data_IF_760312773454
#
_entry.id   IF_760312773454
#
_cell.length_a   1.000
_cell.length_b   1.000
_cell.length_c   1.000
_cell.angle_alpha   90.00
_cell.angle_beta   90.00
_cell.angle_gamma   90.00
#
_symmetry.space_group_name_H-M   'P 1'
#
loop_
_entity.id
_entity.type
_entity.pdbx_description
1 polymer ?
#
# COMPACT_ATOMS: atom_id res chain seq x y z
N UNK A 1 -36.02 16.22 -67.01
CA UNK A 1 -36.01 15.10 -67.02
C UNK A 1 -35.31 14.09 -65.58
N UNK A 2 -35.96 13.99 -64.53
CA UNK A 2 -35.51 13.42 -63.24
C UNK A 2 -34.80 12.02 -63.49
N UNK A 3 -34.12 11.83 -62.83
CA UNK A 3 -33.32 10.43 -61.96
C UNK A 3 -33.62 10.98 -60.50
N UNK A 4 -34.43 9.66 -59.85
CA UNK A 4 -34.24 9.56 -58.84
C UNK A 4 -33.06 8.99 -57.89
N UNK A 5 -32.79 10.40 -56.70
CA UNK A 5 -32.01 10.06 -55.34
C UNK A 5 -32.61 9.26 -54.52
N UNK A 6 -32.81 8.22 -53.85
CA UNK A 6 -33.11 7.36 -52.53
C UNK A 6 -33.00 8.07 -51.31
N UNK A 7 -33.94 8.97 -51.18
CA UNK A 7 -33.42 9.08 -49.61
C UNK A 7 -33.83 8.58 -48.99
N UNK A 8 -33.00 8.08 -47.79
CA UNK A 8 -33.51 7.04 -46.70
C UNK A 8 -33.63 7.83 -45.27
N UNK A 9 -35.32 7.31 -45.35
CA UNK A 9 -35.63 8.09 -43.70
C UNK A 9 -34.77 7.73 -42.70
N UNK A 10 -34.72 8.41 -41.63
CA UNK A 10 -33.75 8.05 -40.48
C UNK A 10 -34.77 7.76 -39.64
N UNK A 11 -35.37 6.67 -39.15
CA UNK A 11 -35.84 6.23 -37.87
C UNK A 11 -35.24 6.18 -36.84
N UNK A 12 -36.23 7.25 -35.43
CA UNK A 12 -35.86 7.30 -34.39
C UNK A 12 -35.68 5.73 -33.53
N UNK A 13 -34.49 5.81 -33.40
CA UNK A 13 -34.25 4.64 -32.13
C UNK A 13 -34.04 4.77 -30.55
N UNK A 14 -35.08 4.50 -30.20
CA UNK A 14 -35.47 4.54 -28.31
C UNK A 14 -34.22 4.10 -27.90
N UNK A 15 -33.56 4.82 -26.86
CA UNK A 15 -32.73 4.57 -26.35
C UNK A 15 -32.98 4.30 -24.51
N UNK A 16 -33.82 3.62 -23.92
CA UNK A 16 -34.22 2.97 -22.78
C UNK A 16 -32.79 1.71 -22.83
N UNK A 17 -32.42 2.07 -21.69
CA UNK A 17 -31.51 1.53 -21.24
C UNK A 17 -31.68 -0.34 -20.80
N UNK A 18 -31.01 -1.44 -21.39
CA UNK A 18 -31.69 -2.65 -21.39
C UNK A 18 -30.81 -3.34 -20.17
N UNK A 19 -32.22 -3.89 -19.03
CA UNK A 19 -31.60 -4.75 -18.24
C UNK A 19 -31.22 -5.77 -18.34
N UNK A 20 -30.23 -5.80 -17.94
CA UNK A 20 -29.09 -7.65 -17.33
C UNK A 20 -30.03 -8.74 -16.59
N UNK A 21 -30.91 -9.84 -17.77
CA UNK A 21 -31.57 -10.73 -17.44
C UNK A 21 -31.27 -11.50 -16.13
N UNK A 22 -32.41 -11.88 -15.55
CA UNK A 22 -32.67 -13.28 -14.66
C UNK A 22 -31.98 -14.46 -15.21
N UNK A 23 -31.24 -14.74 -14.36
CA UNK A 23 -30.46 -16.42 -14.90
C UNK A 23 -31.87 -17.40 -13.91
N UNK A 24 -32.50 -18.00 -14.57
CA UNK A 24 -33.61 -18.72 -14.29
C UNK A 24 -32.30 -20.26 -13.32
N UNK A 25 -32.72 -20.14 -12.06
CA UNK A 25 -32.42 -21.57 -11.12
C UNK A 25 -32.41 -22.50 -11.89
N UNK A 26 -31.48 -23.30 -12.25
CA UNK A 26 -31.97 -25.05 -12.83
C UNK A 26 -31.35 -25.84 -11.26
N UNK A 27 -32.12 -26.82 -11.36
CA UNK A 27 -32.88 -28.02 -10.14
C UNK A 27 -31.37 -27.92 -9.88
N UNK A 28 -31.05 -28.54 -8.75
CA UNK A 28 -29.56 -29.60 -8.24
C UNK A 28 -29.91 -31.36 -9.35
N UNK A 29 -29.21 -31.41 -9.80
CA UNK A 29 -28.90 -32.67 -10.32
C UNK A 29 -27.48 -33.25 -9.40
N UNK A 30 -28.16 -34.41 -8.32
CA UNK A 30 -27.09 -35.23 -7.39
C UNK A 30 -26.04 -35.15 -8.32
N UNK A 31 -25.38 -33.96 -7.67
CA UNK A 31 -23.51 -35.36 -7.61
C UNK A 31 -23.16 -35.61 -6.79
N UNK A 32 -22.41 -36.41 -6.05
CA UNK A 32 -21.96 -36.64 -4.91
C UNK A 32 -20.30 -36.11 -4.79
N UNK A 33 -20.42 -35.17 -4.21
CA UNK A 33 -19.02 -34.48 -4.15
C UNK A 33 -18.02 -35.63 -2.85
N UNK A 34 -17.13 -36.23 -3.51
CA UNK A 34 -16.27 -36.76 -2.85
C UNK A 34 -15.01 -36.01 -2.57
N UNK A 35 -15.51 -35.65 -1.10
CA UNK A 35 -14.91 -34.55 -0.20
C UNK A 35 -13.20 -35.26 -0.10
N UNK A 36 -12.55 -34.70 -1.47
CA UNK A 36 -10.96 -35.01 -0.82
C UNK A 36 -10.44 -33.83 0.11
N UNK A 37 -10.19 -33.78 1.19
CA UNK A 37 -9.99 -32.95 2.17
C UNK A 37 -8.61 -32.11 1.64
N UNK A 38 -8.20 -31.09 1.35
CA UNK A 38 -7.57 -30.48 1.01
C UNK A 38 -6.28 -30.38 2.19
N UNK A 39 -5.14 -31.08 2.03
CA UNK A 39 -4.33 -30.99 2.87
C UNK A 39 -3.76 -29.80 2.90
N UNK A 40 -3.74 -29.02 3.89
CA UNK A 40 -2.58 -27.79 4.24
C UNK A 40 -1.21 -28.60 4.26
N UNK A 41 -0.15 -28.04 3.40
CA UNK A 41 1.14 -28.64 3.62
C UNK A 41 1.59 -28.11 4.84
N UNK A 42 2.53 -29.20 5.60
CA UNK A 42 3.48 -28.98 6.89
C UNK A 42 4.12 -27.80 6.81
N UNK A 43 4.76 -27.55 5.30
CA UNK A 43 5.69 -26.32 5.34
C UNK A 43 4.44 -25.16 5.88
N UNK A 44 2.89 -25.21 5.33
CA UNK A 44 1.89 -23.72 6.08
C UNK A 44 1.79 -24.02 7.25
N UNK A 45 1.91 -25.28 7.79
CA UNK A 45 1.91 -24.71 9.55
C UNK A 45 3.07 -24.78 10.13
N UNK A 46 4.27 -24.96 9.61
CA UNK A 46 5.71 -24.42 10.65
C UNK A 46 5.28 -23.06 10.18
N UNK A 47 4.35 -22.36 9.37
CA UNK A 47 4.59 -20.37 9.54
C UNK A 47 3.77 -20.25 10.78
N UNK A 48 3.06 -21.23 11.26
CA UNK A 48 2.10 -20.84 12.71
C UNK A 48 2.63 -21.16 13.92
N UNK A 49 4.13 -21.95 13.64
CA UNK A 49 4.80 -21.58 15.16
C UNK A 49 5.92 -20.44 15.17
N UNK A 50 5.12 -19.57 15.42
CA UNK A 50 5.20 -19.19 16.84
C UNK A 50 4.39 -20.03 18.11
N UNK A 51 5.06 -20.75 18.43
CA UNK A 51 4.86 -22.03 18.72
C UNK A 51 5.54 -21.75 20.39
N UNK A 52 4.47 -21.24 21.19
CA UNK A 52 4.85 -21.31 22.63
C UNK A 52 5.94 -21.93 23.34
N UNK A 53 7.19 -21.91 22.83
CA UNK A 53 8.45 -23.29 23.03
C UNK A 53 8.61 -23.28 24.50
N UNK A 54 7.69 -23.76 25.08
CA UNK A 54 7.64 -23.87 26.64
C UNK A 54 8.86 -24.83 26.29
N UNK A 55 10.75 -24.35 26.82
CA UNK A 55 11.86 -25.05 26.55
C UNK A 55 11.52 -25.82 28.29
N UNK A 56 11.80 -26.90 27.85
CA UNK A 56 11.97 -27.61 29.59
C UNK A 56 13.38 -27.75 29.19
N UNK A 57 13.80 -26.93 30.37
CA UNK A 57 15.52 -27.33 30.52
C UNK A 57 15.38 -28.49 31.43
N UNK A 58 16.75 -29.07 31.28
CA UNK A 58 16.46 -30.10 32.43
C UNK A 58 17.46 -29.59 33.84
N UNK A 59 17.77 -28.16 33.60
CA UNK A 59 18.85 -28.11 34.96
C UNK A 59 18.44 -26.69 36.07
N UNK A 60 17.30 -26.67 36.82
CA UNK A 60 16.97 -25.71 37.37
C UNK A 60 16.64 -26.38 38.12
N UNK A 61 17.19 -26.47 39.06
CA UNK A 61 16.97 -26.49 41.12
C UNK A 61 16.04 -25.11 41.12
N UNK A 62 14.55 -26.06 41.87
CA UNK A 62 13.84 -24.71 42.28
C UNK A 62 14.43 -23.80 43.33
N UNK A 63 13.73 -22.16 42.47
CA UNK A 63 12.96 -21.77 43.75
C UNK A 63 13.13 -20.29 42.87
N UNK A 64 12.13 -19.53 43.09
CA UNK A 64 11.48 -18.44 42.97
C UNK A 64 10.43 -18.36 41.59
N UNK A 65 9.27 -18.29 41.41
CA UNK A 65 8.38 -17.84 40.42
C UNK A 65 8.56 -16.37 40.36
N UNK A 66 8.69 -16.08 38.81
CA UNK A 66 8.45 -14.47 38.38
C UNK A 66 8.25 -14.53 37.05
N UNK A 67 6.92 -14.12 36.41
CA UNK A 67 6.97 -14.29 35.08
C UNK A 67 8.20 -12.77 34.68
N UNK A 68 8.86 -13.34 33.62
CA UNK A 68 9.89 -11.77 33.11
C UNK A 68 9.41 -12.30 31.67
N UNK A 69 8.58 -12.31 30.82
CA UNK A 69 9.23 -12.68 29.35
C UNK A 69 9.84 -11.00 29.00
N UNK A 70 11.28 -11.76 28.87
CA UNK A 70 12.19 -10.64 28.17
C UNK A 70 12.21 -11.06 26.32
N UNK A 71 11.02 -10.72 25.81
CA UNK A 71 11.39 -10.59 24.32
C UNK A 71 12.00 -10.10 23.43
N UNK A 72 13.30 -9.56 24.30
CA UNK A 72 14.21 -8.87 23.59
C UNK A 72 15.64 -9.62 23.22
N UNK A 73 15.97 -9.82 21.98
CA UNK A 73 17.39 -10.62 21.92
C UNK A 73 18.54 -10.04 22.75
N UNK A 74 19.58 -11.26 22.77
CA UNK A 74 20.21 -10.46 23.67
C UNK A 74 21.24 -10.28 22.64
N UNK A 75 21.98 -8.56 23.26
CA UNK A 75 23.05 -8.07 22.45
C UNK A 75 23.76 -8.49 21.76
N UNK A 76 24.35 -9.76 22.30
CA UNK A 76 25.15 -11.01 21.67
C UNK A 76 24.57 -11.90 20.53
N UNK A 77 23.26 -11.61 19.98
CA UNK A 77 22.85 -12.13 18.53
C UNK A 77 23.28 -11.42 17.62
N UNK A 78 24.45 -12.18 17.28
CA UNK A 78 25.63 -11.68 16.16
C UNK A 78 24.16 -11.70 14.44
N UNK A 79 23.23 -10.14 14.78
CA UNK A 79 22.20 -10.08 13.53
C UNK A 79 23.25 -9.61 12.43
N UNK A 80 24.22 -10.16 12.04
CA UNK A 80 24.94 -9.85 10.98
C UNK A 80 24.05 -10.59 9.79
N UNK A 81 23.70 -9.94 9.18
CA UNK A 81 23.14 -9.85 7.93
C UNK A 81 23.45 -11.06 6.91
N UNK A 82 22.83 -12.25 7.66
CA UNK A 82 23.28 -13.89 6.73
C UNK A 82 22.73 -13.04 5.12
N UNK A 83 23.88 -12.71 4.28
CA UNK A 83 23.80 -13.20 3.14
C UNK A 83 23.91 -14.62 2.55
N UNK A 84 22.44 -15.26 3.10
CA UNK A 84 22.21 -16.29 2.72
C UNK A 84 22.73 -16.78 1.37
N UNK A 85 23.78 -17.26 1.13
CA UNK A 85 24.53 -18.01 0.06
C UNK A 85 23.86 -19.40 -0.03
N UNK A 86 22.89 -19.71 0.92
CA UNK A 86 21.87 -20.85 0.60
C UNK A 86 20.89 -20.61 -0.49
N UNK A 87 20.77 -21.28 -1.33
CA UNK A 87 20.14 -21.09 -3.09
C UNK A 87 18.76 -21.31 -1.62
N UNK A 88 18.02 -20.40 -1.58
CA UNK A 88 16.56 -20.69 -1.13
C UNK A 88 16.06 -21.56 -2.21
N UNK A 89 15.29 -22.50 -1.23
CA UNK A 89 14.23 -23.57 -1.89
C UNK A 89 12.50 -22.72 -1.60
N UNK A 90 11.91 -22.58 -2.07
CA UNK A 90 10.87 -21.61 -2.11
C UNK A 90 10.40 -20.91 -3.65
N UNK A 91 8.66 -20.67 -3.38
CA UNK A 91 8.01 -19.78 -4.10
C UNK A 91 8.79 -18.35 -4.69
N UNK A 92 8.96 -17.98 -5.80
CA UNK A 92 9.92 -16.98 -6.37
C UNK A 92 8.87 -16.03 -7.21
N UNK A 93 8.50 -15.18 -7.29
CA UNK A 93 7.65 -13.97 -7.69
C UNK A 93 9.06 -13.76 -9.27
N UNK A 94 8.29 -14.12 -10.34
CA UNK A 94 9.62 -13.72 -11.45
C UNK A 94 8.58 -13.12 -12.88
N UNK A 95 9.28 -12.38 -13.82
CA UNK A 95 8.73 -12.31 -14.73
C UNK A 95 8.82 -13.20 -15.72
N UNK A 96 7.79 -14.06 -15.96
CA UNK A 96 7.69 -15.45 -16.82
C UNK A 96 8.49 -14.94 -18.32
N UNK A 97 8.76 -13.97 -18.96
CA UNK A 97 9.45 -13.30 -19.91
C UNK A 97 10.90 -13.33 -19.95
N UNK A 98 10.93 -12.84 -19.12
CA UNK A 98 12.30 -12.50 -18.51
C UNK A 98 13.34 -14.12 -18.04
N UNK A 99 12.03 -14.94 -17.59
CA UNK A 99 13.22 -16.62 -17.42
C UNK A 99 13.00 -16.55 -18.44
N UNK A 100 12.12 -17.00 -19.59
CA UNK A 100 12.41 -17.69 -20.82
C UNK A 100 13.29 -17.34 -21.44
N UNK A 101 13.49 -15.58 -21.58
CA UNK A 101 14.58 -14.85 -21.67
C UNK A 101 16.24 -15.14 -21.14
N UNK A 102 16.39 -15.38 -19.84
CA UNK A 102 17.03 -16.17 -19.24
C UNK A 102 17.49 -17.61 -19.48
N UNK A 103 17.09 -18.59 -19.80
CA UNK A 103 16.73 -19.41 -20.12
C UNK A 103 17.62 -19.67 -21.45
N UNK A 104 17.14 -19.07 -22.40
CA UNK A 104 17.25 -18.81 -23.77
C UNK A 104 18.56 -18.25 -24.47
N UNK A 105 18.99 -17.05 -23.89
CA UNK A 105 20.11 -16.37 -23.47
C UNK A 105 21.51 -17.19 -23.08
N UNK A 106 21.04 -18.45 -22.16
CA UNK A 106 21.96 -18.84 -21.32
C UNK A 106 22.48 -20.20 -22.45
N UNK A 107 21.04 -20.34 -22.69
CA UNK A 107 21.59 -21.92 -24.02
C UNK A 107 22.18 -21.57 -25.22
N UNK A 108 21.85 -20.19 -25.57
CA UNK A 108 22.74 -19.26 -26.90
C UNK A 108 24.22 -19.29 -26.54
N UNK A 109 24.51 -18.48 -24.63
CA UNK A 109 25.80 -17.64 -24.88
C UNK A 109 26.49 -19.73 -24.46
N UNK A 110 25.59 -20.53 -23.85
CA UNK A 110 26.51 -21.55 -23.42
C UNK A 110 27.06 -22.32 -25.18
N UNK A 111 26.51 -22.41 -26.39
CA UNK A 111 26.75 -23.13 -27.05
C UNK A 111 28.39 -22.55 -27.75
N UNK A 112 28.28 -21.05 -27.70
CA UNK A 112 29.35 -20.71 -28.14
C UNK A 112 30.39 -20.10 -27.03
N UNK A 113 30.21 -20.65 -25.54
CA UNK A 113 31.42 -20.39 -24.66
C UNK A 113 31.86 -21.53 -24.77
N UNK A 114 31.26 -22.85 -24.62
CA UNK A 114 31.75 -24.02 -24.22
C UNK A 114 30.76 -24.97 -25.59
N UNK A 115 31.42 -25.07 -26.79
CA UNK A 115 30.95 -25.78 -27.95
C UNK A 115 31.13 -27.38 -27.49
N UNK A 116 32.25 -27.66 -26.43
CA UNK A 116 32.33 -29.17 -26.07
C UNK A 116 31.35 -29.85 -25.40
N UNK A 117 30.66 -29.10 -24.71
CA UNK A 117 29.57 -29.36 -23.72
C UNK A 117 28.52 -29.81 -24.57
N UNK A 118 27.71 -30.74 -25.06
CA UNK A 118 26.58 -31.34 -25.94
C UNK A 118 25.26 -30.63 -25.19
N UNK A 119 24.90 -30.30 -23.68
CA UNK A 119 23.60 -29.87 -23.83
C UNK A 119 24.27 -28.88 -22.30
N UNK A 120 23.14 -28.02 -23.01
CA UNK A 120 23.33 -27.03 -21.41
C UNK A 120 22.07 -27.65 -20.48
N UNK A 121 23.08 -27.95 -18.99
CA UNK A 121 21.98 -28.29 -17.84
C UNK A 121 21.90 -27.19 -17.06
N UNK A 122 20.88 -26.79 -16.84
CA UNK A 122 20.99 -25.76 -16.15
C UNK A 122 20.79 -25.74 -14.82
N UNK A 123 21.24 -25.10 -13.33
CA UNK A 123 21.08 -25.09 -12.35
C UNK A 123 21.65 -23.43 -11.92
N UNK A 124 21.11 -23.22 -10.60
CA UNK A 124 20.99 -21.59 -10.40
C UNK A 124 22.59 -21.90 -9.74
N UNK A 125 23.61 -20.85 -10.13
CA UNK A 125 24.79 -20.28 -9.49
C UNK A 125 24.49 -19.85 -8.44
N UNK A 126 23.78 -18.49 -8.50
CA UNK A 126 24.03 -17.59 -7.87
C UNK A 126 22.46 -16.86 -7.99
N UNK A 127 21.99 -16.54 -6.55
CA UNK A 127 20.08 -16.23 -6.10
C UNK A 127 20.26 -14.96 -5.51
N UNK A 128 20.11 -14.04 -6.15
CA UNK A 128 20.22 -12.43 -5.31
C UNK A 128 18.57 -11.80 -5.05
N UNK A 129 18.23 -11.75 -3.81
CA UNK A 129 16.95 -11.48 -3.52
C UNK A 129 17.26 -9.54 -3.91
N UNK A 130 15.76 -9.29 -3.97
CA UNK A 130 15.64 -7.69 -4.10
C UNK A 130 14.21 -7.47 -3.27
N UNK A 131 14.04 -7.62 -2.68
CA UNK A 131 12.69 -7.21 -2.03
C UNK A 131 11.70 -8.23 -2.16
N UNK A 132 10.76 -8.35 -2.92
CA UNK A 132 10.06 -9.18 -3.27
C UNK A 132 10.79 -10.17 -4.59
N UNK A 133 11.25 -9.12 -5.14
CA UNK A 133 12.10 -9.61 -6.84
C UNK A 133 13.41 -10.40 -7.00
N UNK A 134 13.78 -11.19 -7.91
CA UNK A 134 14.77 -11.67 -7.63
C UNK A 134 15.52 -11.62 -8.85
N UNK A 135 16.97 -11.47 -8.92
CA UNK A 135 17.98 -11.89 -9.96
C UNK A 135 18.60 -13.31 -9.71
N UNK A 136 18.97 -13.49 -11.08
CA UNK A 136 19.32 -14.93 -10.89
C UNK A 136 20.31 -14.95 -12.51
N UNK A 137 21.49 -15.75 -11.78
CA UNK A 137 23.02 -16.05 -12.73
C UNK A 137 22.51 -18.13 -12.43
N UNK A 138 22.58 -18.22 -14.12
CA UNK A 138 22.58 -20.26 -14.23
C UNK A 138 24.06 -20.18 -14.42
N UNK A 139 24.34 -21.41 -13.91
CA UNK A 139 25.51 -22.79 -14.75
C UNK A 139 24.85 -23.55 -15.37
N UNK A 140 25.88 -24.34 -16.21
CA UNK A 140 25.95 -25.47 -16.63
C UNK A 140 26.38 -26.61 -15.98
N UNK A 141 25.51 -27.94 -15.22
CA UNK A 141 25.92 -28.55 -14.26
C UNK A 141 26.90 -29.46 -15.14
N UNK A 142 27.57 -29.63 -16.09
CA UNK A 142 27.99 -30.46 -16.94
C UNK A 142 29.46 -30.20 -17.58
N UNK A 143 29.66 -28.58 -17.68
CA UNK A 143 30.79 -28.44 -18.35
C UNK A 143 31.14 -26.81 -17.22
N UNK A 144 30.56 -26.78 -16.02
CA UNK A 144 30.86 -25.51 -15.33
C UNK A 144 30.46 -24.16 -15.57
N UNK A 145 29.92 -23.55 -17.51
CA UNK A 145 29.59 -22.64 -17.65
C UNK A 145 28.69 -21.74 -16.69
N UNK A 146 29.18 -20.29 -16.77
CA UNK A 146 28.48 -19.50 -15.84
C UNK A 146 28.11 -18.39 -17.10
N UNK A 147 26.32 -17.78 -16.64
CA UNK A 147 26.14 -17.14 -17.62
C UNK A 147 26.01 -15.86 -16.74
N UNK A 148 25.42 -14.61 -17.59
CA UNK A 148 25.27 -13.66 -17.07
C UNK A 148 23.94 -13.65 -15.73
N UNK A 149 24.14 -12.69 -15.00
CA UNK A 149 23.06 -12.00 -13.86
C UNK A 149 22.00 -11.33 -14.66
N UNK A 150 20.94 -11.70 -14.84
CA UNK A 150 20.03 -11.31 -15.33
C UNK A 150 18.59 -10.69 -14.04
N UNK A 151 17.78 -9.80 -14.23
CA UNK A 151 17.24 -9.68 -13.24
C UNK A 151 15.71 -10.09 -13.35
N UNK A 152 15.21 -10.60 -13.25
CA UNK A 152 13.51 -11.31 -12.91
C UNK A 152 12.41 -10.34 -13.08
N UNK A 153 12.60 -9.38 -13.05
CA UNK A 153 11.34 -8.33 -12.33
C UNK A 153 11.79 -7.17 -13.97
N UNK A 154 10.78 -6.09 -13.74
CA UNK A 154 11.15 -4.52 -14.48
C UNK A 154 11.38 -4.06 -13.42
N UNK A 155 12.00 -2.62 -13.92
CA UNK A 155 12.76 -1.67 -12.86
C UNK A 155 11.61 -0.51 -13.44
N UNK A 156 11.52 0.33 -12.62
CA UNK A 156 11.03 2.17 -13.12
C UNK A 156 11.90 3.13 -12.70
N UNK A 157 11.92 3.75 -13.31
CA UNK A 157 12.71 4.76 -13.82
C UNK A 157 12.54 5.53 -12.94
N UNK A 158 13.42 6.04 -11.73
CA UNK A 158 13.34 6.53 -10.55
C UNK A 158 14.19 8.45 -10.71
N UNK A 159 15.08 8.47 -11.86
CA UNK A 159 15.98 9.64 -11.45
C UNK A 159 16.42 10.13 -10.60
N UNK A 160 16.75 9.24 -9.23
CA UNK A 160 17.63 9.73 -8.42
C UNK A 160 19.02 8.61 -8.18
N UNK A 161 20.12 8.95 -7.81
CA UNK A 161 21.30 8.53 -7.50
C UNK A 161 20.98 6.92 -6.71
N UNK A 162 21.39 5.80 -7.29
CA UNK A 162 20.80 4.80 -7.06
C UNK A 162 20.22 3.68 -7.71
N UNK A 163 20.72 2.41 -6.88
CA UNK A 163 19.46 1.62 -8.03
C UNK A 163 17.87 1.65 -8.21
N UNK A 164 17.39 1.89 -9.56
CA UNK A 164 16.36 2.16 -9.89
C UNK A 164 15.00 0.65 -8.86
N UNK A 165 14.30 0.74 -8.32
CA UNK A 165 13.14 0.20 -7.93
C UNK A 165 12.53 -0.87 -8.54
N UNK A 166 12.48 -2.27 -8.14
CA UNK A 166 11.83 -2.92 -8.77
C UNK A 166 10.10 -3.13 -9.13
N UNK A 167 9.85 -2.94 -10.10
CA UNK A 167 8.49 -2.83 -10.65
C UNK A 167 7.55 -3.62 -9.44
N UNK A 168 7.27 -5.17 -9.35
CA UNK A 168 6.66 -5.44 -8.34
C UNK A 168 6.54 -5.25 -6.75
N UNK A 169 7.33 -4.33 -6.16
CA UNK A 169 8.15 -3.70 -5.07
C UNK A 169 7.42 -2.68 -4.38
N UNK A 170 7.09 -1.51 -5.77
CA UNK A 170 6.54 -0.50 -5.78
C UNK A 170 4.39 -0.78 -6.04
N UNK A 171 4.60 -1.79 -6.98
CA UNK A 171 3.30 -2.25 -7.12
C UNK A 171 2.47 -2.29 -5.90
N UNK A 172 3.04 -4.05 -5.07
CA UNK A 172 2.57 -3.81 -4.02
C UNK A 172 2.48 -3.05 -3.36
N UNK A 173 3.32 -2.36 -3.09
CA UNK A 173 3.36 -1.05 -2.34
C UNK A 173 1.88 0.25 -2.69
N UNK A 174 1.86 0.69 -3.41
CA UNK A 174 0.55 0.82 -4.27
C UNK A 174 -0.42 -0.17 -4.05
N UNK A 175 -0.71 -1.08 -3.77
CA UNK A 175 -2.19 -2.36 -4.15
C UNK A 175 -2.45 -2.19 -2.32
N UNK A 176 -1.55 -2.13 -1.69
CA UNK A 176 -1.48 -1.99 -0.23
C UNK A 176 -2.21 -0.62 0.53
N UNK A 177 -2.10 0.45 -0.03
CA UNK A 177 -2.76 1.72 0.22
C UNK A 177 -4.29 1.57 -0.05
N UNK A 178 -4.46 0.61 -1.06
CA UNK A 178 -6.37 0.12 -0.70
C UNK A 178 -6.67 -0.76 0.28
N UNK A 179 -5.83 -1.23 0.46
CA UNK A 179 -5.63 -2.88 1.60
C UNK A 179 -5.97 -2.13 2.98
N UNK A 180 -6.87 -2.42 3.42
CA UNK A 180 -7.04 -2.57 5.53
C UNK A 180 -5.36 -3.45 5.99
N UNK A 181 -4.53 -3.73 5.54
CA UNK A 181 -3.27 -4.67 5.67
C UNK A 181 -2.34 -3.96 5.71
N UNK A 182 -1.73 -4.24 7.10
CA UNK A 182 -0.25 -3.32 6.62
C UNK A 182 0.83 -4.36 6.48
N UNK A 183 2.04 -3.84 6.25
CA UNK A 183 3.40 -4.54 5.62
C UNK A 183 3.68 -5.59 6.57
N UNK A 184 3.89 -5.90 7.89
CA UNK A 184 3.66 -6.51 8.48
C UNK A 184 3.04 -8.42 8.00
N UNK A 185 1.21 -7.92 8.53
CA UNK A 185 0.83 -8.85 7.78
C UNK A 185 1.13 -9.46 6.57
N UNK A 186 1.60 -8.19 5.75
CA UNK A 186 2.00 -8.97 4.63
C UNK A 186 3.59 -9.91 3.99
N UNK A 187 3.90 -9.61 5.05
CA UNK A 187 5.24 -10.33 5.37
C UNK A 187 4.96 -12.26 5.88
N UNK A 188 3.93 -11.84 6.43
CA UNK A 188 3.73 -13.16 7.31
C UNK A 188 2.98 -13.72 6.08
N UNK A 189 1.82 -13.13 5.14
CA UNK A 189 1.33 -13.79 3.86
C UNK A 189 2.23 -14.24 3.12
N UNK A 190 3.16 -13.56 3.12
CA UNK A 190 4.26 -14.03 1.99
C UNK A 190 5.28 -14.99 2.19
N UNK A 191 5.50 -15.02 3.70
CA UNK A 191 6.43 -16.22 4.26
C UNK A 191 5.13 -17.56 4.35
N UNK A 192 4.23 -17.29 4.63
CA UNK A 192 2.92 -18.31 4.25
C UNK A 192 2.86 -18.94 2.97
N UNK A 193 3.28 -18.47 2.06
CA UNK A 193 2.65 -19.10 0.42
C UNK A 193 4.74 -19.38 0.23
N UNK A 194 5.50 -19.50 1.26
CA UNK A 194 6.87 -19.67 1.03
C UNK A 194 7.64 -18.86 0.12
N UNK A 195 7.25 -17.50 0.41
CA UNK A 195 7.89 -16.54 -0.47
C UNK A 195 8.71 -16.10 0.31
N UNK A 196 9.87 -15.79 0.47
CA UNK A 196 11.06 -14.94 1.62
C UNK A 196 10.31 -13.49 1.64
N UNK A 197 10.09 -12.80 2.58
CA UNK A 197 9.69 -11.73 2.81
C UNK A 197 10.81 -11.10 2.65
N UNK A 198 10.54 -9.36 1.61
CA UNK A 198 11.15 -8.10 1.92
C UNK A 198 11.42 -7.67 3.58
N UNK A 199 12.44 -6.85 3.56
CA UNK A 199 12.59 -6.55 5.06
C UNK A 199 11.80 -5.27 5.18
N UNK A 200 11.33 -5.19 6.64
CA UNK A 200 10.32 -4.15 6.88
C UNK A 200 10.27 -3.08 6.90
N UNK A 201 11.54 -2.64 6.77
CA UNK A 201 12.18 -1.10 7.23
C UNK A 201 12.24 -0.60 5.37
N UNK A 202 12.45 -1.39 4.56
CA UNK A 202 12.45 -1.69 3.00
C UNK A 202 10.85 -1.30 2.77
N UNK A 203 10.26 -2.09 3.03
CA UNK A 203 8.77 -2.02 3.23
C UNK A 203 7.71 -0.79 3.17
N UNK A 204 8.22 -0.24 4.51
CA UNK A 204 8.23 0.99 4.77
C UNK A 204 8.19 2.31 4.03
N UNK A 205 9.93 2.09 3.90
CA UNK A 205 10.35 3.54 3.20
C UNK A 205 9.57 3.30 1.25
N UNK A 206 9.28 1.90 1.10
CA UNK A 206 8.31 2.35 -0.51
C UNK A 206 7.28 2.40 -0.25
N UNK A 207 6.45 1.93 0.79
CA UNK A 207 5.25 2.84 1.18
C UNK A 207 5.06 4.02 1.48
N UNK A 208 5.87 4.61 1.95
CA UNK A 208 5.64 5.85 2.69
C UNK A 208 6.15 7.11 1.70
N UNK A 209 6.92 6.54 0.18
CA UNK A 209 7.05 6.79 -1.11
C UNK A 209 5.99 6.88 -1.86
N UNK A 210 5.34 5.58 -1.66
CA UNK A 210 3.85 6.14 -3.28
C UNK A 210 2.68 6.59 -2.17
N UNK A 211 2.87 6.81 -0.90
CA UNK A 211 1.77 7.43 -0.12
C UNK A 211 1.62 8.80 -0.46
N UNK A 212 2.76 9.42 -0.51
CA UNK A 212 3.23 10.62 -0.62
C UNK A 212 3.07 10.89 -2.22
N UNK A 213 2.92 10.07 -3.25
CA UNK A 213 3.11 10.24 -4.69
C UNK A 213 0.66 10.27 -4.44
N UNK A 214 0.66 9.13 -3.94
CA UNK A 214 -1.00 8.93 -4.11
C UNK A 214 -1.75 10.32 -2.96
N UNK A 215 -0.73 11.03 -2.03
CA UNK A 215 -1.47 12.39 -1.61
C UNK A 215 -1.17 13.56 -2.67
N UNK A 216 -0.17 13.69 -3.90
CA UNK A 216 -0.56 14.69 -4.70
C UNK A 216 -1.50 14.24 -5.63
N UNK A 217 -1.72 13.03 -6.23
CA UNK A 217 -2.85 12.38 -7.13
C UNK A 217 -4.02 12.94 -6.48
N UNK A 218 -4.38 12.50 -5.50
CA UNK A 218 -5.73 12.60 -4.73
C UNK A 218 -5.62 14.50 -4.55
N UNK A 219 -4.98 15.11 -4.16
CA UNK A 219 -4.70 16.44 -4.34
C UNK A 219 -5.53 17.22 -5.53
N UNK A 220 -4.55 16.81 -6.53
CA UNK A 220 -5.14 17.14 -7.91
C UNK A 220 -6.64 16.43 -8.52
N UNK A 221 -7.05 15.39 -8.20
CA UNK A 221 -8.27 14.57 -8.38
C UNK A 221 -9.59 15.29 -7.74
N UNK A 222 -9.18 15.90 -6.33
CA UNK A 222 -10.26 16.96 -5.60
C UNK A 222 -10.41 17.90 -6.11
N UNK A 223 -9.26 18.72 -6.64
CA UNK A 223 -8.97 20.31 -7.54
C UNK A 223 -9.60 19.77 -8.67
N UNK A 224 -9.67 18.83 -9.77
CA UNK A 224 -10.46 18.63 -11.01
C UNK A 224 -11.95 18.74 -10.47
N UNK A 225 -12.50 17.69 -9.77
CA UNK A 225 -13.23 17.82 -8.79
C UNK A 225 -14.00 19.01 -8.68
N UNK A 226 -13.41 19.84 -7.71
CA UNK A 226 -13.98 21.09 -7.41
C UNK A 226 -14.47 21.83 -8.72
N UNK A 227 -13.68 21.72 -9.73
CA UNK A 227 -13.96 22.74 -10.94
C UNK A 227 -14.98 21.98 -11.76
N UNK A 228 -15.00 20.96 -11.82
CA UNK A 228 -16.59 20.63 -12.40
C UNK A 228 -17.74 21.05 -10.97
N UNK A 229 -17.27 21.13 -10.07
CA UNK A 229 -18.73 21.44 -9.21
C UNK A 229 -19.28 22.75 -9.54
N UNK A 230 -18.10 23.98 -9.89
CA UNK A 230 -17.91 25.13 -10.10
C UNK A 230 -18.21 25.69 -11.23
N UNK A 231 -18.34 24.73 -11.86
CA UNK A 231 -19.04 25.08 -13.66
C UNK A 231 -20.70 24.36 -13.43
N UNK A 232 -20.76 23.73 -12.92
CA UNK A 232 -22.38 22.98 -12.50
C UNK A 232 -23.14 24.11 -11.64
N UNK A 233 -22.02 24.60 -10.74
CA UNK A 233 -23.17 26.03 -10.15
C UNK A 233 -23.31 27.30 -11.57
N UNK A 234 -22.18 27.52 -12.13
CA UNK A 234 -21.87 28.61 -13.24
C UNK A 234 -23.66 28.10 -14.10
N UNK A 235 -23.71 26.93 -14.30
CA UNK A 235 -24.71 26.77 -15.41
C UNK A 235 -26.40 26.86 -14.76
N UNK A 236 -26.08 26.65 -13.40
CA UNK A 236 -27.54 26.67 -12.68
C UNK A 236 -27.67 28.52 -11.99
N UNK A 237 -26.33 29.59 -12.39
CA UNK A 237 -27.09 30.62 -12.11
C UNK A 237 -26.31 30.88 -10.05
N UNK A 238 -25.94 29.67 -9.83
CA UNK A 238 -25.78 29.77 -8.12
C UNK A 238 -24.17 30.31 -8.11
N UNK A 239 -23.69 31.12 -7.53
CA UNK A 239 -22.72 31.79 -7.19
C UNK A 239 -21.25 30.78 -7.00
N UNK A 240 -19.77 30.83 -7.75
CA UNK A 240 -19.22 29.85 -7.93
C UNK A 240 -18.54 29.59 -6.59
N UNK A 241 -18.37 30.64 -5.73
CA UNK A 241 -18.07 30.49 -4.17
C UNK A 241 -18.76 29.62 -3.50
N UNK A 242 -19.91 29.65 -3.67
CA UNK A 242 -20.68 28.76 -2.52
C UNK A 242 -20.96 27.11 -2.76
N UNK A 243 -19.99 26.40 -2.57
CA UNK A 243 -20.02 25.13 -2.54
C UNK A 243 -20.65 24.44 -1.09
N UNK A 244 -21.79 23.79 -1.32
CA UNK A 244 -22.58 23.66 -0.12
C UNK A 244 -21.64 21.75 -0.10
N UNK A 245 -21.21 21.48 0.70
CA UNK A 245 -20.73 20.25 1.44
C UNK A 245 -20.90 19.81 2.80
N UNK A 246 -21.05 18.74 2.78
CA UNK A 246 -21.46 17.64 4.16
C UNK A 246 -20.01 16.69 4.47
N UNK A 247 -19.98 17.16 5.51
CA UNK A 247 -18.65 16.74 6.41
C UNK A 247 -18.80 15.71 7.26
N UNK A 248 -18.16 14.10 6.96
CA UNK A 248 -17.89 12.96 8.28
C UNK A 248 -16.69 12.32 8.27
N UNK A 249 -16.45 12.62 9.63
CA UNK A 249 -15.27 12.38 10.10
C UNK A 249 -15.12 11.25 11.02
N UNK A 250 -13.77 10.32 10.99
CA UNK A 250 -13.81 9.11 11.06
C UNK A 250 -13.20 9.78 12.72
N UNK A 251 -12.42 8.94 13.90
CA UNK A 251 -11.72 9.51 14.64
C UNK A 251 -11.02 8.07 14.89
N UNK A 252 -9.54 8.03 15.27
CA UNK A 252 -8.84 6.61 15.46
C UNK A 252 -9.30 6.10 17.07
N UNK A 253 -10.15 6.00 17.79
CA UNK A 253 -11.07 5.83 18.89
C UNK A 253 -12.32 5.60 18.98
N UNK A 254 -12.70 4.56 19.26
CA UNK A 254 -14.13 4.43 19.52
C UNK A 254 -14.68 5.13 20.64
N UNK A 255 -14.19 5.47 21.67
CA UNK A 255 -14.36 6.42 22.97
C UNK A 255 -14.13 7.55 22.98
N UNK A 256 -14.90 8.87 23.58
CA UNK A 256 -14.50 10.12 23.76
C UNK A 256 -13.88 10.55 24.65
N UNK A 257 -13.55 9.82 25.39
CA UNK A 257 -12.97 9.98 26.83
C UNK A 257 -12.04 8.97 27.31
N UNK A 258 -10.80 9.17 27.83
CA UNK A 258 -9.88 8.26 28.41
C UNK A 258 -9.05 8.64 29.90
N UNK A 259 -9.05 8.05 30.83
CA UNK A 259 -8.54 8.13 31.65
C UNK A 259 -6.69 8.30 31.85
N UNK A 260 -6.48 8.07 30.68
CA UNK A 260 -5.04 7.84 30.45
C UNK A 260 -4.48 9.32 29.33
N UNK A 261 -5.81 9.89 29.42
CA UNK A 261 -5.35 11.32 28.00
C UNK A 261 -6.40 12.51 28.42
N UNK A 262 -5.39 13.28 28.76
CA UNK A 262 -6.26 14.40 29.21
C UNK A 262 -7.23 15.09 27.62
N UNK A 263 -8.59 15.37 28.11
CA UNK A 263 -9.02 15.55 26.96
C UNK A 263 -9.79 14.52 26.17
N UNK A 264 -9.85 14.76 24.79
CA UNK A 264 -10.56 13.57 24.07
C UNK A 264 -9.77 12.75 24.20
N UNK A 265 -10.09 11.13 23.93
CA UNK A 265 -9.05 9.99 23.71
C UNK A 265 -8.62 10.02 22.38
N UNK A 266 -9.33 10.65 21.43
CA UNK A 266 -8.78 10.70 19.66
C UNK A 266 -7.51 11.05 19.82
N UNK A 267 -6.43 10.60 18.59
CA UNK A 267 -5.59 11.10 18.86
C UNK A 267 -5.28 11.52 17.35
N UNK A 268 -6.15 11.39 16.69
CA UNK A 268 -6.12 11.49 15.33
C UNK A 268 -7.55 11.55 14.54
N UNK A 269 -8.05 12.00 13.86
CA UNK A 269 -9.39 12.53 12.99
C UNK A 269 -9.21 12.72 11.55
N UNK A 270 -10.17 11.75 10.59
CA UNK A 270 -9.90 11.90 9.59
C UNK A 270 -11.29 12.10 8.90
N UNK A 271 -11.20 13.20 8.40
CA UNK A 271 -12.26 14.05 7.82
C UNK A 271 -12.78 14.07 6.04
N UNK A 272 -13.97 14.21 5.64
CA UNK A 272 -14.06 13.62 4.25
C UNK A 272 -15.14 15.26 4.19
N UNK A 273 -14.87 15.63 3.27
CA UNK A 273 -15.53 17.03 2.75
C UNK A 273 -16.69 16.34 0.74
N UNK A 274 -17.67 16.04 1.23
CA UNK A 274 -18.51 15.52 0.41
C UNK A 274 -19.49 17.13 -0.65
N UNK A 275 -19.50 16.92 -1.65
CA UNK A 275 -19.81 17.80 -2.33
C UNK A 275 -21.92 17.42 -2.68
N UNK A 276 -22.48 18.20 -2.24
CA UNK A 276 -23.79 17.90 -2.09
C UNK A 276 -24.58 18.73 -3.57
N UNK A 277 -24.39 18.88 -4.60
CA UNK A 277 -24.65 19.88 -5.31
C UNK A 277 -24.87 18.70 -6.55
N UNK A 278 -24.06 17.76 -7.34
CA UNK A 278 -24.01 17.44 -8.03
C UNK A 278 -24.92 15.72 -7.93
N UNK A 279 -25.29 15.16 -8.76
CA UNK A 279 -25.58 13.68 -8.20
C UNK A 279 -24.25 12.55 -7.93
N UNK A 280 -22.96 13.04 -8.17
CA UNK A 280 -22.02 12.37 -8.10
C UNK A 280 -21.18 12.05 -6.83
N UNK A 281 -21.92 13.15 -5.79
CA UNK A 281 -21.40 13.69 -4.52
C UNK A 281 -19.85 13.02 -4.67
N UNK A 282 -19.07 14.23 -5.54
CA UNK A 282 -17.78 14.32 -5.46
C UNK A 282 -16.83 14.32 -4.02
N UNK A 283 -16.27 13.72 -3.79
CA UNK A 283 -14.91 13.98 -2.46
C UNK A 283 -14.21 14.98 -3.07
N UNK A 284 -14.09 16.25 -2.21
CA UNK A 284 -13.59 17.81 -2.74
C UNK A 284 -12.70 17.83 -1.47
N UNK A 285 -12.43 17.60 -0.64
CA UNK A 285 -11.53 17.79 0.39
C UNK A 285 -11.38 16.39 1.25
N UNK A 286 -9.99 16.71 1.79
CA UNK A 286 -10.19 15.79 3.01
C UNK A 286 -8.44 16.27 3.84
N UNK A 287 -9.47 16.22 5.21
CA UNK A 287 -8.38 16.88 6.09
C UNK A 287 -8.05 15.86 7.15
N UNK A 288 -6.57 15.79 7.56
CA UNK A 288 -6.40 14.65 8.68
C UNK A 288 -5.97 15.95 9.75
N UNK A 289 -6.49 15.63 11.30
CA UNK A 289 -6.00 16.37 12.14
C UNK A 289 -5.34 15.28 13.00
N UNK A 290 -4.14 15.78 13.39
CA UNK A 290 -3.15 14.77 13.91
C UNK A 290 -2.53 15.12 15.36
N UNK A 291 -2.39 14.78 16.39
CA UNK A 291 -2.05 15.47 17.91
C UNK A 291 -0.62 14.06 17.78
N UNK A 292 0.10 13.11 16.95
CA UNK A 292 0.94 12.34 17.37
C UNK A 292 2.07 12.33 16.68
N UNK A 293 3.27 13.47 17.42
CA UNK A 293 4.60 12.90 16.96
C UNK A 293 5.08 12.28 17.66
N UNK A 294 6.20 11.41 17.47
CA UNK A 294 6.91 10.54 17.81
C UNK A 294 7.96 11.28 18.63
N UNK A 295 8.67 12.07 17.64
CA UNK A 295 10.18 12.96 17.99
C UNK A 295 9.47 13.91 18.70
N UNK A 296 8.51 14.18 19.25
CA UNK A 296 7.99 15.11 20.05
C UNK A 296 7.73 14.95 21.64
N UNK A 297 7.55 12.97 21.48
CA UNK A 297 6.83 12.37 22.43
C UNK A 297 8.26 12.18 22.96
N UNK A 298 9.40 11.54 22.17
CA UNK A 298 10.56 11.05 22.60
C UNK A 298 11.52 12.17 23.29
N UNK A 299 11.70 13.87 22.63
CA UNK A 299 12.37 14.99 23.60
C UNK A 299 11.90 15.44 24.74
N UNK A 300 10.37 15.18 24.79
CA UNK A 300 9.51 15.50 25.96
C UNK A 300 10.12 14.53 26.86
N UNK A 301 9.99 12.98 26.55
CA UNK A 301 10.80 12.15 27.64
C UNK A 301 12.00 12.57 27.81
N UNK A 302 13.15 12.86 27.10
CA UNK A 302 14.11 13.21 27.70
C UNK A 302 14.12 14.79 28.67
N UNK A 303 13.03 15.24 29.05
CA UNK A 303 13.42 16.83 29.84
C UNK A 303 13.50 17.87 28.41
N UNK A 304 13.04 17.90 27.53
CA UNK A 304 13.18 19.18 26.47
C UNK A 304 11.98 19.70 26.73
N UNK A 305 11.96 20.90 26.81
CA UNK A 305 9.77 21.93 26.78
C UNK A 305 9.53 22.00 25.41
N UNK A 306 9.66 20.57 24.67
CA UNK A 306 8.95 21.40 23.52
C UNK A 306 7.58 20.92 23.28
N UNK A 307 7.06 21.67 22.44
CA UNK A 307 5.82 21.83 21.94
C UNK A 307 5.59 21.57 20.38
N UNK A 308 3.97 20.87 20.15
CA UNK A 308 3.64 20.59 18.99
C UNK A 308 2.82 20.98 18.68
N UNK A 309 2.43 21.65 17.46
CA UNK A 309 3.01 21.60 16.19
C UNK A 309 4.29 22.24 16.56
N UNK A 310 5.48 22.35 15.76
CA UNK A 310 6.69 23.61 15.12
C UNK A 310 8.09 23.47 15.40
N UNK A 311 8.43 21.90 15.88
CA UNK A 311 9.73 21.46 15.94
C UNK A 311 10.28 20.87 14.56
N UNK A 312 11.41 20.41 14.72
CA UNK A 312 12.12 19.99 13.11
C UNK A 312 11.37 18.19 13.34
N UNK A 313 11.07 18.03 12.10
CA UNK A 313 10.76 16.39 12.03
C UNK A 313 8.87 16.33 12.54
N UNK A 314 8.16 17.40 12.61
CA UNK A 314 7.15 17.07 13.46
C UNK A 314 5.95 16.76 12.59
N UNK A 315 5.36 15.70 13.65
CA UNK A 315 4.07 14.96 12.40
C UNK A 315 2.62 15.46 12.87
N UNK A 316 2.92 16.19 13.92
CA UNK A 316 1.45 16.79 14.30
C UNK A 316 1.10 18.09 14.33
N UNK A 317 -0.53 18.09 13.60
CA UNK A 317 -0.54 19.12 13.04
C UNK A 317 -1.78 20.01 13.75
N UNK A 318 -1.76 19.29 15.21
CA UNK A 318 -2.74 20.01 16.19
C UNK A 318 -1.90 19.80 17.80
N UNK A 319 -2.42 21.29 18.65
CA UNK A 319 -1.50 20.73 19.81
C UNK A 319 -1.90 19.26 20.37
N UNK A 320 -1.42 19.25 21.57
CA UNK A 320 -1.50 17.51 22.11
C UNK A 320 -3.09 17.60 23.23
N UNK A 321 -3.13 18.96 23.54
CA UNK A 321 -4.50 18.66 23.81
C UNK A 321 -5.57 19.31 23.62
N UNK A 322 -5.29 19.86 22.13
CA UNK A 322 -6.36 20.61 21.72
C UNK A 322 -7.50 19.81 20.77
N UNK A 323 -9.09 20.44 21.22
CA UNK A 323 -10.07 19.25 21.30
C UNK A 323 -9.87 19.10 19.61
N UNK A 324 -10.30 17.65 18.72
CA UNK A 324 -10.52 17.29 17.30
C UNK A 324 -12.05 17.37 17.71
N UNK A 325 -12.45 18.34 16.22
CA UNK A 325 -13.93 18.11 15.90
C UNK A 325 -14.41 18.55 13.97
N UNK A 326 -15.33 17.99 13.69
CA UNK A 326 -15.90 18.10 12.41
C UNK A 326 -15.58 19.65 12.13
N UNK A 327 -15.97 20.16 12.90
CA UNK A 327 -16.36 21.92 13.01
C UNK A 327 -14.62 22.40 13.09
N UNK A 328 -13.57 22.08 13.52
CA UNK A 328 -12.68 22.36 13.01
C UNK A 328 -11.89 21.83 11.57
N UNK A 329 -11.85 20.81 11.16
CA UNK A 329 -12.18 19.89 10.29
C UNK A 329 -12.59 20.59 9.33
N UNK A 330 -13.63 20.69 8.76
CA UNK A 330 -14.78 21.59 7.70
C UNK A 330 -14.22 23.06 8.20
N UNK A 331 -13.80 24.47 8.87
CA UNK A 331 -13.02 25.02 8.60
C UNK A 331 -12.01 25.20 8.09
N UNK A 332 -10.85 24.11 7.95
CA UNK A 332 -9.88 23.77 7.35
C UNK A 332 -10.03 22.96 5.73
N UNK A 333 -11.07 22.81 5.16
CA UNK A 333 -11.33 22.77 4.22
C UNK A 333 -12.06 24.31 3.58
N UNK A 334 -12.83 24.74 4.42
CA UNK A 334 -13.44 26.19 3.87
C UNK A 334 -12.01 27.07 3.73
N UNK A 335 -10.44 26.76 3.92
CA UNK A 335 -9.62 27.44 3.68
C UNK A 335 -8.50 27.15 2.08
N UNK A 336 -8.44 27.33 1.38
CA UNK A 336 -7.33 26.55 0.30
C UNK A 336 -6.57 26.65 1.44
N UNK A 337 -5.71 25.23 1.30
CA UNK A 337 -4.13 24.87 2.17
C UNK A 337 -3.28 26.59 1.98
N UNK A 338 -3.21 27.32 3.21
CA UNK A 338 -2.15 28.03 3.11
C UNK A 338 -0.89 27.03 3.42
N UNK A 339 0.28 27.13 1.94
CA UNK A 339 0.89 26.48 2.79
C UNK A 339 2.23 27.31 2.87
N UNK A 340 3.29 27.32 3.64
CA UNK A 340 3.92 28.60 4.46
C UNK A 340 5.26 28.99 3.18
N UNK A 341 4.65 29.31 1.87
CA UNK A 341 5.65 29.85 0.77
C UNK A 341 4.63 29.99 0.04
N UNK A 342 4.40 31.30 -0.31
CA UNK A 342 3.96 32.39 -1.22
C UNK A 342 3.23 33.47 -0.83
N UNK A 343 3.73 34.91 -0.82
CA UNK A 343 2.85 35.92 -0.32
C UNK A 343 2.56 36.12 -1.61
N UNK A 344 0.88 36.49 -1.67
CA UNK A 344 0.00 36.62 -2.66
C UNK A 344 -1.20 36.45 -2.48
N UNK A 345 -2.03 37.79 -2.76
CA UNK A 345 -3.17 38.51 -2.29
C UNK A 345 -4.03 37.37 -1.91
N UNK A 346 -4.85 37.61 -0.85
CA UNK A 346 -6.11 36.83 -0.52
C UNK A 346 -7.46 36.89 -1.27
N UNK A 347 -8.07 36.22 -1.95
CA UNK A 347 -9.54 36.37 -2.00
C UNK A 347 -10.26 35.64 -1.00
N UNK A 348 -11.26 36.36 -0.25
CA UNK A 348 -12.15 35.62 0.77
C UNK A 348 -12.89 35.15 0.45
N UNK A 349 -13.18 33.40 0.28
CA UNK A 349 -14.17 32.83 0.16
C UNK A 349 -15.20 32.16 1.05
N UNK A 350 -16.48 32.34 1.14
CA UNK A 350 -17.05 32.30 2.39
C UNK A 350 -18.39 30.91 2.02
N UNK A 351 -17.87 29.96 2.81
CA UNK A 351 -18.66 28.57 2.97
C UNK A 351 -19.60 28.20 4.21
N UNK A 352 -20.51 27.63 3.36
CA UNK A 352 -21.75 27.74 4.14
C UNK A 352 -22.50 26.18 4.55
N UNK A 353 -21.71 25.66 6.14
CA UNK A 353 -21.67 24.14 6.46
C UNK A 353 -22.85 23.47 7.03
N UNK A 354 -23.36 22.95 6.76
CA UNK A 354 -24.46 21.65 7.66
C UNK A 354 -23.55 20.60 7.93
N UNK A 355 -24.17 20.70 9.44
CA UNK A 355 -23.53 19.25 10.49
C UNK A 355 -25.11 18.52 10.23
N UNK A 356 -24.76 17.30 9.98
CA UNK A 356 -26.05 15.68 9.81
C UNK A 356 -25.85 15.18 11.52
#
# INVERSE_FOLDING_TARGET
MFTKGHTKKWSKKDNSPRNPGCFQAGKPSGRSRSQTSIQIPESASASTSYVRQTLKSSDCKMETTGNICTLRPLDNADLKREENKELHSGMRWIDSQLNISLINTNINKHQVDSPSCPKFIADYYEQKKWGTCWQFTLKCIACGFIGDRMKMYKEIANGKPGPNPGQPNVALASALQDCPIGNTTVQQLLAGIDTPPPCRSSMQRTSSKVAAEMVKLNKTDMAQKLELVKEVNRRRGVPENEINITVDARYNSNTIVSKKKPGQNATQVFALGIETITDRKFIVAAVVQNKMCWRGAWLRGKGFPIECPGHEECTANLYRAAALSEYRAGKRDGKPDRTPEMSGTVCDHRWRWTFS
#
